data_IF_128885894577
#
_entry.id   IF_128885894577
#
_cell.length_a   1.000
_cell.length_b   1.000
_cell.length_c   1.000
_cell.angle_alpha   90.00
_cell.angle_beta   90.00
_cell.angle_gamma   90.00
#
_symmetry.space_group_name_H-M   'P 1'
#
loop_
_entity.id
_entity.type
_entity.pdbx_description
1 polymer ?
#
# COMPACT_ATOMS: atom_id res chain seq x y z
N UNK A 1 20.44 -13.44 14.22
CA UNK A 1 19.03 -12.72 14.32
C UNK A 1 19.01 -12.61 13.30
N UNK A 2 17.46 -12.67 13.48
CA UNK A 2 16.20 -12.76 12.18
C UNK A 2 15.96 -11.02 12.15
N UNK A 3 15.47 -10.60 11.18
CA UNK A 3 14.82 -9.44 10.85
C UNK A 3 13.70 -9.31 10.68
N UNK A 4 12.95 -9.22 11.89
CA UNK A 4 11.57 -8.97 11.92
C UNK A 4 10.84 -7.89 12.00
N UNK A 5 9.67 -8.04 12.31
CA UNK A 5 8.61 -6.33 11.72
C UNK A 5 9.07 -5.34 12.32
N UNK A 6 8.93 -5.56 13.71
CA UNK A 6 9.60 -4.59 14.19
C UNK A 6 10.99 -3.83 14.23
N UNK A 7 11.86 -4.56 13.68
CA UNK A 7 13.52 -4.03 12.76
C UNK A 7 12.75 -3.06 11.07
N UNK A 8 11.87 -4.27 10.40
CA UNK A 8 11.71 -3.50 9.44
C UNK A 8 11.34 -2.36 9.61
N UNK A 9 10.19 -2.38 10.23
CA UNK A 9 9.39 -0.95 10.69
C UNK A 9 10.51 -0.11 10.99
N UNK A 10 11.60 0.13 12.04
CA UNK A 10 12.94 0.68 11.98
C UNK A 10 13.79 1.19 11.63
N UNK A 11 14.04 0.37 10.69
CA UNK A 11 14.45 -0.09 9.84
C UNK A 11 14.05 1.52 8.54
N UNK A 12 12.69 1.35 8.20
CA UNK A 12 11.96 1.94 7.16
C UNK A 12 11.73 3.75 7.89
N UNK A 13 11.85 3.64 8.93
CA UNK A 13 11.94 5.00 9.98
C UNK A 13 12.97 5.32 9.43
N UNK A 14 14.45 5.17 9.80
CA UNK A 14 15.51 5.51 9.15
C UNK A 14 15.76 5.72 8.14
N UNK A 15 15.33 4.96 7.32
CA UNK A 15 15.96 5.47 5.57
C UNK A 15 15.19 6.36 4.74
N UNK A 16 13.54 6.65 5.88
CA UNK A 16 12.77 7.28 5.45
C UNK A 16 13.12 8.79 5.87
N UNK A 17 13.54 8.67 6.95
CA UNK A 17 13.98 10.25 7.65
C UNK A 17 15.35 10.69 7.19
N UNK A 18 16.28 9.77 7.05
CA UNK A 18 17.42 10.43 6.31
C UNK A 18 17.16 10.51 4.86
N UNK A 19 16.58 10.12 3.83
CA UNK A 19 16.09 10.97 3.05
C UNK A 19 15.49 12.17 3.21
N UNK A 20 14.70 12.31 4.05
CA UNK A 20 13.86 13.73 4.07
C UNK A 20 15.25 15.00 4.13
N UNK A 21 15.53 14.24 5.67
CA UNK A 21 16.64 15.46 6.38
C UNK A 21 17.91 15.44 5.95
N UNK A 22 18.72 14.39 5.08
CA UNK A 22 20.07 14.03 4.72
C UNK A 22 20.83 14.11 6.03
N UNK A 23 20.80 13.96 7.02
CA UNK A 23 21.59 13.86 8.32
C UNK A 23 21.17 12.26 8.81
N UNK A 24 22.28 11.90 9.93
CA UNK A 24 22.28 10.71 10.44
C UNK A 24 20.95 10.69 11.68
N UNK A 25 20.67 9.85 11.72
CA UNK A 25 19.31 9.25 12.34
C UNK A 25 19.51 8.73 13.99
N UNK A 26 18.92 9.60 14.86
CA UNK A 26 19.33 9.28 16.48
C UNK A 26 17.96 8.05 16.90
N UNK A 27 18.05 7.66 17.55
CA UNK A 27 17.53 6.61 18.65
C UNK A 27 15.70 7.79 18.56
N UNK A 28 16.15 8.36 19.15
CA UNK A 28 15.22 9.90 19.77
C UNK A 28 14.45 10.23 18.55
N UNK A 29 14.86 10.50 17.59
CA UNK A 29 14.21 10.83 15.94
C UNK A 29 12.88 9.48 15.92
N UNK A 30 13.71 8.93 15.94
CA UNK A 30 12.91 6.99 15.53
C UNK A 30 11.55 7.12 16.71
N UNK A 31 12.05 7.06 18.08
CA UNK A 31 10.62 7.41 18.64
C UNK A 31 9.56 7.83 18.77
N UNK A 32 10.09 9.32 18.09
CA UNK A 32 9.15 10.17 17.72
C UNK A 32 8.54 10.03 16.19
N UNK A 33 9.00 9.46 15.35
CA UNK A 33 8.76 8.74 14.38
C UNK A 33 7.82 7.91 14.18
N UNK A 34 7.88 7.30 14.87
CA UNK A 34 6.96 5.49 14.65
C UNK A 34 6.23 5.47 15.72
N UNK A 35 4.89 4.96 15.04
CA UNK A 35 4.04 4.47 16.46
C UNK A 35 3.90 3.47 16.28
N UNK A 36 5.32 3.14 16.87
CA UNK A 36 5.95 1.80 17.74
C UNK A 36 5.44 1.95 19.08
N UNK A 37 4.99 3.21 19.85
CA UNK A 37 5.12 3.46 21.05
C UNK A 37 6.44 2.79 21.79
N UNK A 38 7.64 2.97 21.30
CA UNK A 38 8.94 1.85 21.95
C UNK A 38 9.63 3.13 22.38
N UNK A 39 10.24 2.47 23.45
CA UNK A 39 11.33 3.81 24.41
C UNK A 39 12.51 3.85 23.43
N UNK A 40 13.15 4.69 23.48
CA UNK A 40 14.58 5.46 23.04
C UNK A 40 15.16 3.92 23.39
N UNK A 41 15.15 3.49 24.41
CA UNK A 41 16.26 2.60 24.88
C UNK A 41 15.87 1.29 23.79
N UNK A 42 15.19 0.77 23.55
CA UNK A 42 14.14 -0.28 22.97
C UNK A 42 14.67 -0.42 21.46
N UNK A 43 14.57 1.17 20.70
CA UNK A 43 14.75 1.79 19.24
C UNK A 43 16.46 1.53 19.46
N UNK A 44 17.30 1.96 20.68
CA UNK A 44 18.31 1.70 19.97
C UNK A 44 19.11 0.27 20.39
N UNK A 45 18.40 -0.38 21.30
CA UNK A 45 19.03 -2.37 20.99
C UNK A 45 18.61 -2.59 19.70
N UNK A 46 17.33 -2.24 18.91
CA UNK A 46 17.04 -2.63 17.56
C UNK A 46 17.47 -2.09 16.58
N UNK A 47 18.41 -0.59 16.60
CA UNK A 47 19.33 -0.11 15.62
C UNK A 47 20.58 -1.04 16.13
N UNK A 48 21.08 -1.17 16.88
CA UNK A 48 22.45 -1.63 17.65
C UNK A 48 22.64 -2.95 16.82
N UNK A 49 21.23 -4.24 16.60
CA UNK A 49 20.76 -4.97 16.10
C UNK A 49 21.19 -5.05 14.28
N UNK A 50 20.79 -3.99 14.05
CA UNK A 50 20.32 -3.61 12.51
C UNK A 50 21.88 -3.17 12.24
N UNK A 51 22.62 -2.51 12.70
CA UNK A 51 23.94 -2.14 12.50
C UNK A 51 24.43 -3.37 12.33
N UNK A 52 24.35 -3.93 13.59
CA UNK A 52 25.00 -5.64 13.75
C UNK A 52 24.71 -6.24 11.88
N UNK A 53 23.75 -6.34 11.78
CA UNK A 53 23.30 -7.65 10.29
C UNK A 53 23.51 -6.67 9.51
N UNK A 54 24.44 -4.94 9.47
CA UNK A 54 25.05 -4.88 8.02
C UNK A 54 23.95 -4.02 7.53
N UNK A 55 23.17 -3.17 7.87
CA UNK A 55 21.41 -2.63 7.82
C UNK A 55 22.08 -1.26 7.51
N UNK A 56 22.31 -1.00 8.68
CA UNK A 56 22.72 0.81 9.03
C UNK A 56 24.48 0.52 9.50
N UNK A 57 24.83 1.93 9.36
CA UNK A 57 26.07 2.15 9.32
C UNK A 57 26.14 3.81 10.14
N UNK A 58 27.39 4.03 11.67
CA UNK A 58 27.36 5.03 11.83
C UNK A 58 28.44 5.70 11.15
N UNK A 59 28.62 6.93 10.98
CA UNK A 59 29.32 7.83 10.11
C UNK A 59 30.31 8.19 11.37
N UNK A 60 31.63 8.50 10.68
CA UNK A 60 32.39 9.41 11.91
C UNK A 60 32.60 10.61 12.11
N UNK A 61 31.43 11.00 11.96
CA UNK A 61 31.34 12.50 12.60
C UNK A 61 30.07 12.23 13.63
N UNK A 62 29.51 11.36 13.73
CA UNK A 62 28.18 11.75 14.31
C UNK A 62 27.91 10.57 15.35
N UNK A 63 26.98 10.55 16.40
CA UNK A 63 26.00 9.22 16.98
C UNK A 63 25.31 8.65 16.58
N UNK A 64 24.66 9.71 15.44
CA UNK A 64 23.39 9.06 14.46
C UNK A 64 23.63 7.71 13.31
N UNK A 65 22.24 7.29 12.83
CA UNK A 65 23.20 6.40 12.14
C UNK A 65 22.61 6.51 10.74
N UNK A 66 23.28 6.00 9.43
CA UNK A 66 22.77 6.02 8.02
C UNK A 66 22.08 5.26 7.35
N UNK A 67 21.18 4.36 6.63
CA UNK A 67 21.47 3.31 5.71
C UNK A 67 22.58 3.08 5.18
N UNK A 68 22.79 1.46 4.95
CA UNK A 68 23.89 0.80 4.03
C UNK A 68 23.12 0.76 3.18
N UNK A 69 23.77 0.11 1.74
CA UNK A 69 23.12 -0.72 0.85
C UNK A 69 22.48 -1.40 0.44
N UNK A 70 22.70 -1.98 1.74
CA UNK A 70 21.80 -3.64 2.41
C UNK A 70 20.21 -2.94 2.65
N UNK A 71 20.57 -1.73 3.63
CA UNK A 71 19.03 -1.33 4.44
C UNK A 71 18.41 -0.55 3.20
N UNK A 72 19.28 0.20 2.21
CA UNK A 72 18.32 1.04 1.02
C UNK A 72 17.83 0.14 0.20
N UNK A 73 18.48 -1.36 -0.07
CA UNK A 73 18.10 -2.68 -0.75
C UNK A 73 16.58 -3.33 -0.46
N UNK A 74 17.06 -3.26 1.13
CA UNK A 74 15.62 -4.09 1.89
C UNK A 74 14.21 -3.06 1.74
N UNK A 75 14.83 -1.69 1.80
CA UNK A 75 13.61 -0.64 1.95
C UNK A 75 12.88 -0.71 0.52
N UNK A 76 13.60 -0.68 -0.36
CA UNK A 76 13.22 -0.49 -1.64
C UNK A 76 11.88 -1.60 -2.17
N UNK A 77 12.70 -2.66 -1.44
CA UNK A 77 11.96 -4.10 -1.63
C UNK A 77 10.78 -3.95 -1.20
N UNK A 78 10.88 -3.39 0.30
CA UNK A 78 9.91 -3.46 1.07
C UNK A 78 8.68 -2.53 0.46
N UNK A 79 8.84 -1.29 -0.10
CA UNK A 79 8.16 -0.48 -0.72
C UNK A 79 7.28 -1.10 -1.95
N UNK A 80 8.05 -2.27 -2.51
CA UNK A 80 7.79 -2.78 -4.19
C UNK A 80 6.99 -3.44 -3.51
N UNK A 81 6.58 -4.32 -2.49
CA UNK A 81 6.07 -5.23 -2.14
C UNK A 81 4.55 -4.83 -1.41
N UNK A 82 4.84 -3.72 -0.60
CA UNK A 82 4.09 -2.66 -0.78
C UNK A 82 2.84 -2.24 -1.37
N UNK A 83 3.77 -2.04 -2.58
CA UNK A 83 2.80 -1.50 -3.51
C UNK A 83 1.93 -2.08 -4.20
N UNK A 84 3.20 -3.20 -4.67
CA UNK A 84 1.94 -4.40 -5.47
C UNK A 84 0.68 -4.77 -4.74
N UNK A 85 1.12 -5.06 -3.29
CA UNK A 85 -0.18 -5.28 -2.31
C UNK A 85 -1.24 -4.57 -2.78
N UNK A 86 -0.86 -2.61 -2.66
CA UNK A 86 -1.82 -2.00 -2.76
C UNK A 86 -2.27 -2.05 -4.06
N UNK A 87 -1.57 -1.91 -5.32
CA UNK A 87 -2.39 -2.32 -6.52
C UNK A 87 -3.41 -3.33 -6.40
N UNK A 88 -2.53 -4.64 -6.32
CA UNK A 88 -3.59 -5.56 -6.04
C UNK A 88 -5.12 -5.52 -5.27
N UNK A 89 -4.88 -4.89 -4.41
CA UNK A 89 -5.82 -4.43 -3.76
C UNK A 89 -7.12 -3.77 -4.24
N UNK A 90 -6.49 -2.60 -4.98
CA UNK A 90 -7.52 -1.52 -5.47
C UNK A 90 -7.90 -2.74 -7.22
N UNK A 91 -7.18 -3.14 -7.24
CA UNK A 91 -7.82 -3.83 -8.82
C UNK A 91 -8.80 -5.11 -7.99
N UNK A 92 -8.60 -6.00 -6.92
CA UNK A 92 -9.85 -6.54 -6.43
C UNK A 92 -11.42 -6.14 -6.11
N UNK A 93 -11.25 -4.55 -5.82
CA UNK A 93 -12.08 -3.81 -5.69
C UNK A 93 -12.77 -2.77 -7.05
N UNK A 94 -11.75 -2.84 -8.11
CA UNK A 94 -12.37 -2.78 -9.42
C UNK A 94 -13.14 -3.41 -9.54
N UNK A 95 -12.64 -4.81 -9.66
CA UNK A 95 -13.28 -6.21 -10.33
C UNK A 95 -14.94 -5.85 -9.52
N UNK A 96 -15.10 -5.76 -8.27
CA UNK A 96 -15.80 -6.26 -7.71
C UNK A 96 -17.26 -4.88 -7.68
N UNK A 97 -16.25 -3.84 -8.06
CA UNK A 97 -17.45 -2.43 -8.78
C UNK A 97 -18.01 -2.72 -9.71
N UNK A 98 -17.03 -3.43 -11.11
CA UNK A 98 -17.47 -4.02 -12.65
C UNK A 98 -18.51 -4.68 -12.12
N UNK A 99 -18.27 -5.59 -11.25
CA UNK A 99 -19.43 -6.88 -11.41
C UNK A 99 -20.75 -6.32 -10.77
N UNK A 100 -20.74 -5.22 -9.67
CA UNK A 100 -21.98 -4.72 -9.55
C UNK A 100 -22.68 -3.71 -10.48
N UNK A 101 -22.24 -3.03 -11.43
CA UNK A 101 -22.42 -2.14 -12.38
C UNK A 101 -23.10 -3.53 -13.59
N UNK A 102 -22.42 -4.31 -13.75
CA UNK A 102 -22.71 -5.52 -14.51
C UNK A 102 -24.31 -5.63 -14.35
N UNK A 103 -24.19 -6.35 -13.23
CA UNK A 103 -25.33 -6.88 -12.81
C UNK A 103 -26.40 -5.62 -12.63
N UNK A 104 -26.48 -4.58 -12.31
CA UNK A 104 -27.16 -3.12 -12.40
C UNK A 104 -27.93 -3.16 -13.74
N UNK A 105 -26.65 -3.38 -14.47
CA UNK A 105 -26.94 -3.33 -16.21
C UNK A 105 -27.63 -4.56 -16.87
N UNK A 106 -27.32 -5.55 -16.13
CA UNK A 106 -27.65 -6.71 -16.85
C UNK A 106 -29.73 -6.64 -16.20
N UNK A 107 -30.11 -6.07 -14.61
CA UNK A 107 -31.07 -5.62 -13.81
C UNK A 107 -32.25 -4.97 -15.01
N UNK A 108 -31.44 -3.52 -15.63
CA UNK A 108 -32.14 -2.47 -15.92
C UNK A 108 -32.51 -3.34 -17.69
N UNK A 109 -31.60 -3.61 -18.31
CA UNK A 109 -31.91 -4.51 -19.58
C UNK A 109 -32.85 -5.23 -19.70
N UNK A 110 -32.74 -5.89 -18.48
CA UNK A 110 -34.11 -7.07 -18.12
C UNK A 110 -35.77 -6.30 -18.11
N UNK A 111 -35.30 -5.17 -17.23
CA UNK A 111 -36.92 -4.65 -16.86
C UNK A 111 -37.03 -3.84 -18.22
N UNK A 112 -36.34 -3.15 -19.07
CA UNK A 112 -36.44 -2.43 -20.50
C UNK A 112 -36.99 -3.23 -21.30
N UNK A 113 -36.33 -5.00 -21.54
CA UNK A 113 -36.71 -5.86 -22.25
C UNK A 113 -38.52 -6.00 -22.08
N UNK A 114 -38.88 -6.07 -20.25
CA UNK A 114 -40.23 -6.55 -20.17
C UNK A 114 -41.07 -5.03 -20.60
N UNK A 115 -40.72 -4.51 -19.92
CA UNK A 115 -41.61 -2.81 -20.80
C UNK A 115 -41.67 -2.58 -22.19
N UNK A 116 -40.53 -3.42 -23.47
CA UNK A 116 -40.80 -2.91 -24.42
C UNK A 116 -41.69 -3.81 -24.84
N UNK A 117 -41.49 -5.25 -24.16
CA UNK A 117 -42.21 -6.44 -24.53
C UNK A 117 -44.06 -6.35 -24.38
N UNK A 118 -44.04 -5.27 -23.65
CA UNK A 118 -45.63 -5.18 -22.84
C UNK A 118 -45.92 -3.97 -23.87
N UNK A 119 -45.46 -3.20 -23.93
CA UNK A 119 -45.75 -1.60 -24.98
C UNK A 119 -45.79 -2.26 -26.56
N UNK A 120 -45.36 -3.38 -27.00
CA UNK A 120 -45.40 -3.86 -28.48
C UNK A 120 -46.76 -5.11 -27.88
N UNK A 121 -47.18 -5.63 -27.17
CA UNK A 121 -48.46 -6.31 -27.37
C UNK A 121 -49.27 -5.00 -27.11
N UNK A 122 -49.07 -4.12 -26.58
CA UNK A 122 -50.32 -2.62 -26.42
C UNK A 122 -50.76 -2.23 -27.49
N UNK A 123 -48.93 -1.49 -27.94
CA UNK A 123 -49.01 -0.34 -29.47
C UNK A 123 -49.13 -1.27 -30.56
N UNK A 124 -48.93 -2.56 -30.32
CA UNK A 124 -48.56 -3.35 -32.19
C UNK A 124 -47.38 -3.44 -32.64
N UNK A 125 -46.74 -3.85 -33.18
CA UNK A 125 -45.69 -5.06 -33.40
C UNK A 125 -44.63 -3.66 -33.97
N UNK A 126 -45.40 -2.29 -34.61
CA UNK A 126 -44.58 -1.15 -35.23
C UNK A 126 -43.10 -0.48 -34.12
N UNK A 127 -43.62 -1.09 -33.21
CA UNK A 127 -42.19 -0.92 -32.25
C UNK A 127 -40.83 -2.08 -32.32
N UNK A 128 -41.11 -2.81 -32.52
CA UNK A 128 -40.12 -3.85 -32.43
C UNK A 128 -39.17 -3.87 -33.78
N UNK A 129 -39.16 -3.04 -34.77
CA UNK A 129 -38.06 -2.94 -35.83
C UNK A 129 -37.61 -2.01 -35.66
N UNK A 130 -37.66 -1.08 -34.32
CA UNK A 130 -36.55 0.28 -34.02
C UNK A 130 -35.61 -0.50 -33.54
N UNK A 131 -34.60 -0.04 -34.14
CA UNK A 131 -33.08 -0.56 -33.91
C UNK A 131 -32.27 1.14 -33.37
N UNK A 132 -31.10 0.63 -32.21
CA UNK A 132 -30.21 2.27 -32.37
C UNK A 132 -29.13 1.39 -32.59
#
# INVERSE_FOLDING_TARGET
>A
MELDERKVKILKAIVSNYLETGEPVGSRTISKYTDLNLSSATIRNEMSDLEEMGYILQPHTSAGRIPSDKGYRLYVDTMLDDKAQEVHDMKVELEEKAGKIDDLLKSVAKLLAVNTNYATMVSGPRYASKKV
#
